data_IF_997923067225
#
_entry.id   IF_997923067225
#
_cell.length_a   1.000
_cell.length_b   1.000
_cell.length_c   1.000
_cell.angle_alpha   90.00
_cell.angle_beta   90.00
_cell.angle_gamma   90.00
#
_symmetry.space_group_name_H-M   'P 1'
#
loop_
_entity.id
_entity.type
_entity.pdbx_description
1 polymer ?
#
# COMPACT_ATOMS: atom_id res chain seq x y z
N UNK A 1 22.62 16.51 -8.12
CA UNK A 1 21.24 16.72 -7.21
C UNK A 1 20.67 15.37 -5.96
N UNK A 2 20.78 14.44 -6.53
CA UNK A 2 20.43 13.31 -6.12
C UNK A 2 21.25 12.98 -4.52
N UNK A 3 22.37 13.17 -4.84
CA UNK A 3 23.58 12.99 -3.74
C UNK A 3 23.57 13.64 -2.08
N UNK A 4 22.90 15.28 -2.85
CA UNK A 4 23.03 15.98 -1.96
C UNK A 4 21.57 15.70 -1.37
N UNK A 5 20.39 15.46 -1.61
CA UNK A 5 19.36 14.96 -1.31
C UNK A 5 19.02 13.66 -0.42
N UNK A 6 20.38 12.39 -1.04
CA UNK A 6 20.43 11.25 0.26
C UNK A 6 21.16 11.79 1.32
N UNK A 7 22.25 12.70 1.51
CA UNK A 7 22.62 13.08 2.28
C UNK A 7 21.94 13.85 3.52
N UNK A 8 21.14 14.72 2.89
CA UNK A 8 19.97 15.59 3.99
C UNK A 8 19.17 14.84 4.07
N UNK A 9 18.49 13.13 3.80
CA UNK A 9 17.13 12.71 4.18
C UNK A 9 18.17 11.77 5.04
N UNK A 10 19.74 11.29 5.01
CA UNK A 10 19.95 10.64 5.91
C UNK A 10 19.99 11.46 7.25
N UNK A 11 21.08 12.76 7.38
CA UNK A 11 20.51 13.41 8.49
C UNK A 11 19.60 13.08 9.30
N UNK A 12 18.23 13.52 8.13
CA UNK A 12 16.68 13.87 9.17
C UNK A 12 16.78 12.24 9.40
N UNK A 13 17.00 11.08 8.74
CA UNK A 13 16.61 9.82 8.96
C UNK A 13 17.59 9.61 10.24
N UNK A 14 18.74 10.26 10.79
CA UNK A 14 19.62 9.78 11.90
C UNK A 14 18.57 10.71 13.14
N UNK A 15 18.50 11.53 13.23
CA UNK A 15 17.38 12.56 13.91
C UNK A 15 16.59 12.12 14.38
N UNK A 16 15.60 10.86 13.55
CA UNK A 16 14.49 10.55 13.97
C UNK A 16 14.52 9.73 14.48
N UNK A 17 15.69 8.99 14.05
CA UNK A 17 15.84 7.60 14.73
C UNK A 17 16.26 7.74 16.36
N UNK A 18 17.23 9.12 16.42
CA UNK A 18 17.69 9.22 17.80
C UNK A 18 16.54 9.60 18.46
N UNK A 19 15.57 10.57 18.14
CA UNK A 19 14.17 10.63 19.12
C UNK A 19 13.42 9.90 19.27
N UNK A 20 12.80 9.02 18.02
CA UNK A 20 11.53 7.92 18.46
C UNK A 20 12.13 6.47 19.16
N UNK A 21 13.54 6.08 18.76
CA UNK A 21 13.72 4.71 19.02
C UNK A 21 13.57 3.72 18.76
N UNK A 22 12.59 3.98 17.32
CA UNK A 22 11.61 2.16 16.54
C UNK A 22 11.61 2.56 15.58
N UNK A 23 12.22 1.38 14.69
CA UNK A 23 11.97 1.05 13.42
C UNK A 23 10.59 1.28 13.07
N UNK A 24 9.67 1.11 13.94
CA UNK A 24 7.89 1.13 13.43
C UNK A 24 7.45 2.25 13.03
N UNK A 25 8.27 3.55 13.49
CA UNK A 25 7.72 5.19 13.27
C UNK A 25 7.48 5.28 11.58
N UNK A 26 6.66 5.92 11.33
CA UNK A 26 6.05 6.24 10.00
C UNK A 26 7.24 7.31 9.39
N UNK A 27 8.10 8.14 9.96
CA UNK A 27 8.96 8.99 9.45
C UNK A 27 10.06 8.29 9.04
N UNK A 28 10.57 7.20 9.84
CA UNK A 28 11.43 6.12 9.56
C UNK A 28 11.50 5.70 8.39
N UNK A 29 10.39 4.95 8.15
CA UNK A 29 10.11 4.20 7.47
C UNK A 29 9.78 4.79 6.21
N UNK A 30 9.50 6.17 6.12
CA UNK A 30 9.48 7.30 4.49
C UNK A 30 10.85 7.49 4.33
N UNK A 31 11.32 8.15 5.65
CA UNK A 31 12.92 8.42 5.61
C UNK A 31 13.90 7.18 4.66
N UNK A 32 13.84 6.00 5.26
CA UNK A 32 14.72 5.32 4.85
C UNK A 32 14.38 4.97 3.75
N UNK A 33 12.87 4.56 3.17
CA UNK A 33 12.80 4.47 1.87
C UNK A 33 13.38 5.23 0.90
N UNK A 34 13.33 6.87 0.86
CA UNK A 34 13.89 7.43 0.23
C UNK A 34 15.16 8.03 -0.02
N UNK A 35 15.58 7.52 1.07
CA UNK A 35 16.99 7.41 1.55
C UNK A 35 17.77 6.62 0.34
N UNK A 36 17.41 5.48 0.57
CA UNK A 36 17.74 3.98 -0.22
C UNK A 36 17.48 4.91 -2.17
N UNK A 37 16.38 5.40 -2.57
CA UNK A 37 15.67 5.85 -3.64
C UNK A 37 16.46 6.78 -4.34
N UNK A 38 16.93 7.95 -3.80
CA UNK A 38 17.49 8.86 -4.47
C UNK A 38 19.19 8.15 -4.09
N UNK A 39 19.99 7.55 -3.60
CA UNK A 39 21.17 6.77 -3.29
C UNK A 39 21.11 5.99 -4.84
N UNK A 40 20.19 4.93 -5.00
CA UNK A 40 19.91 4.28 -6.10
C UNK A 40 20.38 5.44 -7.28
N UNK A 41 19.09 6.18 -7.40
CA UNK A 41 19.54 7.40 -8.30
C UNK A 41 21.01 7.99 -8.63
N UNK A 42 21.60 7.50 -7.73
CA UNK A 42 23.23 8.33 -7.81
C UNK A 42 24.09 7.40 -9.02
N UNK A 43 23.24 6.13 -8.96
CA UNK A 43 23.70 4.94 -10.02
C UNK A 43 23.47 5.59 -11.33
N UNK A 44 24.10 5.99 -12.41
CA UNK A 44 23.40 6.06 -13.55
C UNK A 44 23.39 4.67 -14.75
N UNK A 45 22.97 3.56 -13.88
CA UNK A 45 22.36 2.61 -14.83
C UNK A 45 22.38 2.97 -16.11
N UNK A 46 20.96 3.86 -16.34
CA UNK A 46 20.39 3.95 -16.96
C UNK A 46 20.68 5.70 -17.69
N UNK A 47 20.78 5.81 -18.75
CA UNK A 47 21.14 7.24 -19.30
C UNK A 47 19.68 7.44 -19.07
N UNK A 48 19.16 7.90 -18.30
CA UNK A 48 18.10 8.64 -18.02
C UNK A 48 18.27 10.28 -17.30
N UNK A 49 18.08 12.02 -17.71
CA UNK A 49 17.82 12.87 -17.82
C UNK A 49 16.54 13.33 -16.84
N UNK A 50 16.67 13.12 -15.47
CA UNK A 50 15.86 13.53 -14.88
C UNK A 50 15.96 14.72 -14.12
N UNK A 51 14.95 15.76 -14.53
CA UNK A 51 14.68 16.53 -14.34
C UNK A 51 15.14 17.86 -12.80
N UNK A 52 15.28 18.25 -12.46
CA UNK A 52 15.66 18.92 -11.15
C UNK A 52 14.29 19.37 -10.47
N UNK A 53 13.07 19.35 -11.20
CA UNK A 53 11.84 19.33 -11.24
C UNK A 53 11.23 18.25 -10.14
N UNK A 54 11.42 16.84 -10.85
CA UNK A 54 10.94 15.94 -10.42
C UNK A 54 11.90 15.66 -9.14
N UNK A 55 12.62 15.93 -8.91
CA UNK A 55 13.69 15.64 -7.53
C UNK A 55 12.94 17.14 -6.59
N UNK A 56 12.59 18.20 -7.38
CA UNK A 56 12.19 19.24 -5.83
C UNK A 56 10.68 18.60 -5.52
N UNK A 57 9.86 18.47 -6.69
CA UNK A 57 8.73 17.63 -6.05
C UNK A 57 9.08 16.87 -5.07
N UNK A 58 9.73 15.58 -4.56
CA UNK A 58 10.05 14.85 -3.98
C UNK A 58 10.42 15.25 -2.92
N UNK A 59 11.88 16.09 -3.14
CA UNK A 59 11.76 16.50 -1.57
C UNK A 59 11.03 17.50 -1.00
N UNK A 60 10.61 18.46 -1.83
CA UNK A 60 9.55 19.41 -1.10
C UNK A 60 8.37 18.45 -0.27
N UNK A 61 7.80 17.35 -0.82
CA UNK A 61 6.81 16.89 -0.23
C UNK A 61 7.52 16.08 0.47
N UNK A 62 8.38 15.47 0.79
CA UNK A 62 9.48 14.75 2.09
C UNK A 62 9.44 15.69 3.06
N UNK A 63 9.78 16.78 3.14
CA UNK A 63 10.11 17.93 4.07
C UNK A 63 8.66 18.69 4.55
N UNK A 64 7.58 18.55 3.45
CA UNK A 64 6.52 18.82 4.14
C UNK A 64 5.76 17.68 5.09
N UNK A 65 6.05 16.65 4.83
CA UNK A 65 5.32 15.61 5.62
C UNK A 65 6.58 15.34 7.10
N UNK A 66 8.16 16.10 7.27
CA UNK A 66 8.91 16.12 8.19
C UNK A 66 8.48 17.33 9.00
N UNK A 67 7.43 18.43 8.71
CA UNK A 67 6.87 19.67 8.57
C UNK A 67 5.68 19.13 9.46
N UNK A 68 4.48 17.76 8.70
CA UNK A 68 3.55 17.53 9.67
C UNK A 68 3.77 16.42 11.05
N UNK A 69 4.72 15.95 11.14
CA UNK A 69 5.40 15.20 12.29
C UNK A 69 5.85 15.83 13.09
N UNK A 70 6.44 17.33 13.29
CA UNK A 70 6.92 18.11 13.85
C UNK A 70 5.71 18.76 15.18
N UNK A 71 4.74 19.13 13.88
CA UNK A 71 3.28 19.78 14.33
C UNK A 71 2.43 18.73 15.22
N UNK A 72 2.59 17.48 14.71
CA UNK A 72 1.64 16.47 14.79
C UNK A 72 2.19 16.32 16.41
N UNK A 73 3.48 16.07 16.59
CA UNK A 73 4.26 15.75 17.89
C UNK A 73 4.08 16.98 18.99
N UNK A 74 4.13 17.96 18.48
CA UNK A 74 3.82 19.41 19.74
C UNK A 74 2.17 19.03 20.37
N UNK A 75 1.21 18.92 19.19
CA UNK A 75 -0.32 19.23 19.78
C UNK A 75 -0.42 17.53 20.82
N UNK A 76 -0.25 16.53 20.28
CA UNK A 76 -0.37 15.35 20.44
C UNK A 76 0.60 15.01 22.03
N UNK A 77 0.96 15.87 22.19
CA UNK A 77 2.02 15.91 23.62
C UNK A 77 1.19 16.67 25.17
N UNK A 78 0.60 17.89 24.33
CA UNK A 78 -0.98 18.11 24.99
C UNK A 78 -2.39 17.00 25.14
N UNK A 79 -2.48 16.59 24.41
CA UNK A 79 -3.95 15.64 24.25
C UNK A 79 -3.48 14.15 24.86
N UNK A 80 -2.58 13.68 24.78
CA UNK A 80 -1.48 12.29 25.60
C UNK A 80 -1.74 12.79 27.24
N UNK A 81 -1.60 13.90 28.05
CA UNK A 81 -1.31 14.45 29.34
C UNK A 81 -2.73 14.19 29.83
N UNK A 82 -3.76 15.02 28.88
CA UNK A 82 -5.63 14.83 29.10
C UNK A 82 -5.85 13.78 29.16
N UNK A 83 -5.31 12.18 28.48
CA UNK A 83 -5.99 11.28 28.33
C UNK A 83 -5.19 10.12 29.28
N UNK A 84 -4.47 10.51 29.93
CA UNK A 84 -3.40 9.62 31.20
C UNK A 84 -4.30 8.48 31.98
N UNK A 85 -5.65 9.53 32.58
CA UNK A 85 -6.81 9.26 33.53
C UNK A 85 -7.86 7.97 33.03
N UNK A 86 -7.46 7.05 31.30
CA UNK A 86 -8.21 6.12 31.02
C UNK A 86 -7.06 5.21 30.90
N UNK A 87 -6.58 4.76 32.00
CA UNK A 87 -5.76 3.71 32.56
C UNK A 87 -6.86 1.99 31.93
N UNK A 88 -7.45 1.73 30.48
CA UNK A 88 -8.24 0.63 30.33
C UNK A 88 -6.96 -0.07 30.30
N UNK A 89 -6.52 -1.08 31.30
CA UNK A 89 -5.80 -2.31 30.66
C UNK A 89 -6.21 -3.54 30.22
N UNK A 90 -6.43 -3.04 28.90
CA UNK A 90 -6.89 -4.16 28.01
C UNK A 90 -5.73 -5.19 28.21
N UNK A 91 -6.25 -6.10 29.03
CA UNK A 91 -5.69 -7.71 29.01
C UNK A 91 -7.00 -8.52 27.90
N UNK A 92 -6.67 -8.38 27.04
CA UNK A 92 -6.72 -8.46 25.45
C UNK A 92 -6.42 -10.00 25.59
N UNK A 93 -6.73 -11.14 26.36
CA UNK A 93 -6.23 -12.51 26.06
C UNK A 93 -7.09 -12.96 24.93
N UNK A 94 -8.52 -12.49 24.26
CA UNK A 94 -8.94 -12.90 23.14
C UNK A 94 -9.92 -11.70 22.79
N UNK A 95 -9.48 -11.40 21.26
CA UNK A 95 -9.37 -10.17 20.73
C UNK A 95 -10.76 -10.18 20.31
N UNK A 96 -11.22 -11.49 19.93
CA UNK A 96 -12.56 -11.70 18.80
C UNK A 96 -12.98 -12.66 19.65
N UNK A 97 -14.36 -12.76 19.92
CA UNK A 97 -15.01 -14.18 20.39
C UNK A 97 -14.73 -15.31 19.64
N UNK A 98 -14.99 -16.67 20.31
CA UNK A 98 -14.98 -18.35 19.11
C UNK A 98 -15.98 -17.76 17.26
N UNK A 99 -17.14 -17.31 17.96
CA UNK A 99 -18.35 -17.00 16.45
C UNK A 99 -17.70 -16.10 15.69
N UNK A 100 -16.94 -14.89 15.98
CA UNK A 100 -16.46 -13.70 15.42
C UNK A 100 -15.54 -14.32 14.92
N UNK A 101 -14.32 -15.16 15.05
CA UNK A 101 -13.49 -15.94 14.32
C UNK A 101 -13.88 -16.84 13.75
N UNK A 102 -14.84 -17.73 13.74
CA UNK A 102 -15.65 -18.39 12.74
C UNK A 102 -15.84 -17.72 11.24
N UNK A 103 -16.99 -16.74 12.15
CA UNK A 103 -17.46 -15.92 10.58
C UNK A 103 -16.01 -15.57 9.80
N UNK A 104 -14.97 -14.79 10.27
CA UNK A 104 -13.85 -14.33 9.28
C UNK A 104 -13.70 -15.06 8.76
N UNK A 105 -13.28 -16.81 10.05
CA UNK A 105 -12.89 -17.69 8.56
C UNK A 105 -14.01 -18.20 7.66
N UNK A 106 -15.23 -18.23 7.63
CA UNK A 106 -16.05 -18.41 6.90
C UNK A 106 -15.48 -17.56 5.69
N UNK A 107 -16.03 -15.99 5.94
CA UNK A 107 -15.33 -15.08 4.49
C UNK A 107 -14.27 -15.58 3.91
N UNK A 108 -12.88 -15.72 4.67
CA UNK A 108 -11.48 -16.06 4.04
C UNK A 108 -12.03 -17.09 3.10
N UNK A 109 -12.82 -18.26 3.34
CA UNK A 109 -13.17 -19.14 2.38
C UNK A 109 -13.55 -18.88 1.72
N UNK A 110 -15.13 -17.95 1.67
CA UNK A 110 -15.51 -17.31 0.54
C UNK A 110 -15.02 -17.11 -0.36
N UNK A 111 -13.80 -16.17 0.25
CA UNK A 111 -12.49 -15.49 -0.85
C UNK A 111 -11.53 -16.34 -1.49
N UNK A 112 -11.32 -17.46 -0.97
CA UNK A 112 -10.62 -18.47 -1.39
C UNK A 112 -11.55 -18.98 -2.87
N UNK A 113 -12.69 -19.40 -2.53
CA UNK A 113 -13.35 -19.97 -3.93
C UNK A 113 -13.69 -18.87 -4.79
N UNK A 114 -13.73 -18.03 -4.54
CA UNK A 114 -13.63 -16.28 -5.77
C UNK A 114 -12.40 -16.34 -6.51
N UNK A 115 -11.66 -16.41 -5.89
CA UNK A 115 -9.99 -16.45 -6.33
C UNK A 115 -9.86 -17.47 -6.91
N UNK A 116 -10.20 -19.08 -6.50
CA UNK A 116 -9.84 -19.92 -7.18
C UNK A 116 -11.09 -19.97 -8.66
N UNK A 117 -11.56 -19.90 -8.81
CA UNK A 117 -12.67 -19.21 -9.95
C UNK A 117 -11.82 -18.26 -11.05
N UNK A 118 -11.07 -17.31 -10.52
CA UNK A 118 -10.61 -16.66 -11.63
C UNK A 118 -9.37 -17.38 -11.53
N UNK A 119 -8.66 -17.90 -10.76
CA UNK A 119 -7.24 -18.74 -11.33
C UNK A 119 -7.69 -19.50 -12.63
N UNK A 120 -8.98 -20.70 -12.44
CA UNK A 120 -9.55 -21.31 -13.62
C UNK A 120 -9.70 -20.52 -15.00
N UNK A 121 -9.91 -19.40 -14.96
CA UNK A 121 -10.44 -18.66 -15.96
C UNK A 121 -9.06 -18.38 -16.88
N UNK A 122 -7.92 -17.82 -15.83
CA UNK A 122 -6.43 -17.60 -16.39
C UNK A 122 -5.52 -18.55 -16.55
N UNK A 123 -5.76 -19.76 -15.91
CA UNK A 123 -5.52 -21.08 -16.36
C UNK A 123 -6.05 -21.74 -17.99
N UNK A 124 -7.28 -21.26 -17.83
CA UNK A 124 -8.20 -21.62 -19.52
C UNK A 124 -7.37 -20.63 -20.57
N UNK A 125 -6.95 -19.22 -20.18
CA UNK A 125 -6.08 -18.52 -21.47
C UNK A 125 -4.65 -18.83 -21.24
N UNK A 126 -3.56 -19.15 -20.41
CA UNK A 126 -2.67 -20.17 -20.47
C UNK A 126 -2.57 -21.41 -20.90
N UNK A 127 -3.74 -22.40 -20.88
CA UNK A 127 -3.47 -23.61 -21.64
C UNK A 127 -4.32 -23.24 -23.27
N UNK A 128 -4.51 -21.93 -23.42
CA UNK A 128 -4.60 -21.90 -25.20
C UNK A 128 -3.30 -21.34 -25.66
N UNK A 129 -2.42 -21.06 -24.82
CA UNK A 129 -1.24 -20.70 -25.23
C UNK A 129 -0.98 -19.24 -25.02
N UNK A 130 -1.94 -18.48 -24.55
CA UNK A 130 -1.28 -16.90 -24.35
C UNK A 130 -0.49 -16.84 -23.08
N UNK A 131 0.83 -15.96 -23.18
CA UNK A 131 2.48 -16.02 -22.54
C UNK A 131 1.07 -15.21 -21.36
N UNK A 132 1.70 -15.10 -20.13
CA UNK A 132 1.38 -15.35 -18.77
C UNK A 132 1.62 -13.25 -18.73
N UNK A 133 2.69 -12.98 -19.14
CA UNK A 133 2.57 -11.56 -19.44
C UNK A 133 1.70 -10.86 -20.43
N UNK A 134 1.12 -11.34 -21.48
CA UNK A 134 -0.36 -10.86 -21.89
C UNK A 134 -1.22 -10.99 -21.01
N UNK A 135 -1.55 -12.33 -20.17
CA UNK A 135 -3.00 -12.42 -19.61
C UNK A 135 -2.95 -11.33 -18.24
N UNK A 136 -1.98 -10.65 -18.12
CA UNK A 136 -2.37 -9.29 -17.15
C UNK A 136 -3.06 -8.64 -17.76
N UNK A 137 -2.67 -8.45 -19.03
CA UNK A 137 -3.67 -6.67 -19.87
C UNK A 137 -5.05 -7.14 -20.13
N UNK A 138 -4.88 -8.30 -20.60
CA UNK A 138 -5.94 -9.29 -21.06
C UNK A 138 -7.12 -9.39 -20.45
N UNK A 139 -6.86 -10.52 -19.32
CA UNK A 139 -7.41 -10.88 -18.25
C UNK A 139 -8.33 -9.64 -17.49
N UNK A 140 -7.37 -8.33 -17.09
CA UNK A 140 -8.06 -7.58 -16.30
C UNK A 140 -9.03 -6.45 -16.84
N UNK A 141 -8.63 -6.16 -18.11
CA UNK A 141 -9.75 -5.57 -19.45
C UNK A 141 -10.49 -6.32 -19.83
N UNK A 142 -10.41 -7.31 -20.58
CA UNK A 142 -11.47 -8.47 -21.04
C UNK A 142 -12.02 -9.37 -20.25
N UNK A 143 -11.70 -9.49 -18.83
CA UNK A 143 -12.41 -10.58 -18.07
C UNK A 143 -13.20 -10.21 -17.22
N UNK A 144 -12.90 -9.59 -16.10
CA UNK A 144 -12.79 -8.25 -15.20
C UNK A 144 -13.77 -7.07 -15.44
N UNK A 145 -12.63 -6.58 -16.37
CA UNK A 145 -13.70 -5.02 -16.84
C UNK A 145 -14.70 -5.18 -17.78
N UNK A 146 -15.39 -6.39 -18.32
CA UNK A 146 -16.29 -6.15 -18.78
C UNK A 146 -17.52 -6.93 -18.62
N UNK A 147 -17.21 -7.94 -17.09
CA UNK A 147 -18.10 -8.46 -16.51
C UNK A 147 -18.25 -7.58 -15.22
N UNK A 148 -19.44 -6.72 -15.37
CA UNK A 148 -19.81 -5.51 -13.98
C UNK A 148 -19.68 -6.93 -12.52
N UNK A 149 -20.57 -7.80 -12.59
CA UNK A 149 -20.42 -8.25 -11.37
C UNK A 149 -19.30 -8.61 -10.24
N UNK A 150 -18.11 -9.07 -11.57
CA UNK A 150 -17.14 -9.41 -11.53
C UNK A 150 -15.91 -8.32 -10.50
N UNK A 151 -16.65 -7.20 -11.57
CA UNK A 151 -15.16 -6.12 -11.36
C UNK A 151 -15.58 -5.86 -9.77
N UNK A 152 -17.24 -5.50 -9.53
CA UNK A 152 -17.64 -4.99 -7.84
C UNK A 152 -16.96 -6.06 -7.32
N UNK A 153 -17.04 -7.38 -7.35
CA UNK A 153 -17.05 -8.16 -5.96
C UNK A 153 -15.56 -8.28 -5.70
N UNK A 154 -14.82 -7.96 -7.15
CA UNK A 154 -13.07 -8.07 -7.28
C UNK A 154 -12.63 -7.17 -6.47
N UNK A 155 -13.34 -5.56 -6.73
CA UNK A 155 -12.80 -3.88 -6.56
C UNK A 155 -13.30 -3.35 -4.93
N UNK A 156 -14.80 -3.88 -4.74
CA UNK A 156 -15.17 -3.84 -3.94
C UNK A 156 -14.90 -4.79 -2.79
N UNK A 157 -14.97 -6.15 -2.75
CA UNK A 157 -14.34 -7.09 -1.59
C UNK A 157 -13.30 -7.64 -1.82
N UNK A 158 -13.10 -8.33 -2.62
CA UNK A 158 -11.65 -9.38 -2.55
C UNK A 158 -10.32 -8.00 -2.18
N UNK A 159 -10.14 -7.12 -2.98
CA UNK A 159 -8.97 -6.58 -2.57
C UNK A 159 -8.53 -6.18 -1.57
N UNK A 160 -10.06 -5.40 -1.60
CA UNK A 160 -9.86 -4.26 0.09
C UNK A 160 -10.26 -4.79 1.59
N UNK A 161 -10.70 -6.29 1.40
CA UNK A 161 -11.17 -6.95 2.46
C UNK A 161 -9.40 -7.75 2.40
N UNK A 162 -8.95 -8.06 1.37
CA UNK A 162 -7.44 -8.83 1.55
C UNK A 162 -6.23 -8.21 2.68
N UNK A 163 -6.52 -6.86 1.98
CA UNK A 163 -5.61 -5.74 2.36
C UNK A 163 -5.95 -5.29 3.82
N UNK A 164 -6.92 -4.97 4.04
CA UNK A 164 -7.57 -5.23 5.91
C UNK A 164 -6.77 -6.56 6.60
N UNK A 165 -7.19 -8.27 6.18
CA UNK A 165 -7.04 -9.30 6.72
C UNK A 165 -5.04 -9.70 6.73
N UNK A 166 -4.47 -8.87 5.96
CA UNK A 166 -2.54 -9.11 6.10
C UNK A 166 -2.45 -8.73 7.54
N UNK A 167 -2.69 -7.62 7.69
CA UNK A 167 -1.79 -7.03 8.88
C UNK A 167 -2.88 -7.58 10.19
N UNK A 168 -3.91 -7.94 10.12
CA UNK A 168 -4.75 -8.76 10.78
C UNK A 168 -4.86 -10.04 11.64
N UNK A 169 -4.34 -10.45 10.06
CA UNK A 169 -4.40 -12.28 10.45
C UNK A 169 -2.97 -12.30 11.42
N UNK A 170 -2.02 -11.77 10.84
CA UNK A 170 -0.57 -11.58 11.39
C UNK A 170 -0.48 -11.17 12.77
N UNK A 171 -1.73 -10.13 13.32
CA UNK A 171 -1.59 -9.73 14.67
C UNK A 171 -2.71 -11.25 15.53
N UNK A 172 -3.22 -11.62 15.11
CA UNK A 172 -4.38 -12.66 15.67
C UNK A 172 -3.43 -13.37 16.01
N UNK A 173 -1.97 -14.13 15.04
CA UNK A 173 -1.27 -15.57 14.74
C UNK A 173 -0.37 -14.83 15.88
N UNK A 174 -0.08 -14.30 16.50
CA UNK A 174 1.02 -13.33 17.29
C UNK A 174 0.14 -13.51 18.74
N UNK A 175 -0.39 -13.20 18.80
CA UNK A 175 -1.36 -12.81 19.93
C UNK A 175 -2.30 -14.23 20.44
N UNK A 176 -3.12 -14.46 19.54
CA UNK A 176 -4.13 -15.88 20.00
C UNK A 176 -3.46 -17.22 19.36
N UNK A 177 -3.89 -18.12 20.02
CA UNK A 177 -2.98 -19.22 20.37
C UNK A 177 -3.93 -20.61 19.60
N UNK A 178 -5.10 -19.73 19.53
CA UNK A 178 -6.49 -21.03 19.35
C UNK A 178 -6.31 -21.85 17.78
N UNK A 179 -6.56 -22.53 17.58
CA UNK A 179 -6.13 -23.21 16.07
C UNK A 179 -6.83 -22.73 15.25
N UNK A 180 -8.25 -21.61 14.67
CA UNK A 180 -8.93 -21.47 14.15
C UNK A 180 -8.06 -19.84 13.55
N UNK A 181 -7.47 -19.53 14.51
CA UNK A 181 -5.94 -18.57 13.88
C UNK A 181 -5.27 -18.85 13.24
N UNK A 182 -4.97 -19.77 13.41
CA UNK A 182 -3.69 -20.51 12.28
C UNK A 182 -4.32 -20.62 11.16
N UNK A 183 -5.39 -21.45 11.19
CA UNK A 183 -6.03 -21.86 9.82
C UNK A 183 -6.91 -20.30 9.16
N UNK A 184 -6.86 -19.72 10.06
CA UNK A 184 -7.71 -17.70 9.20
C UNK A 184 -5.96 -17.45 8.55
N UNK A 185 -4.75 -17.45 9.39
CA UNK A 185 -3.76 -17.05 8.78
C UNK A 185 -3.04 -17.68 7.30
N UNK A 186 -3.31 -18.92 7.32
CA UNK A 186 -2.69 -20.27 6.79
C UNK A 186 -3.66 -19.81 5.34
N UNK A 187 -5.25 -19.55 5.21
CA UNK A 187 -6.05 -19.32 4.07
C UNK A 187 -5.86 -17.78 3.56
N UNK A 188 -5.59 -16.80 4.74
CA UNK A 188 -4.74 -15.75 4.01
C UNK A 188 -3.76 -15.93 3.50
N UNK A 189 -2.87 -16.28 3.67
CA UNK A 189 -1.43 -16.31 2.79
C UNK A 189 -1.73 -17.40 1.41
N UNK A 190 -2.45 -18.08 1.68
CA UNK A 190 -3.06 -19.15 0.33
C UNK A 190 -3.85 -17.42 -0.74
N UNK A 191 -5.06 -16.69 -0.12
CA UNK A 191 -5.25 -15.93 -0.89
C UNK A 191 -4.65 -15.10 -1.25
N UNK A 192 -3.21 -14.25 -0.66
CA UNK A 192 -2.61 -13.56 -1.17
C UNK A 192 -1.77 -13.76 -2.46
N UNK A 193 -1.08 -15.22 -2.15
CA UNK A 193 -0.66 -15.77 -3.31
C UNK A 193 -1.62 -16.36 -4.65
N UNK A 194 -2.83 -16.21 -4.24
CA UNK A 194 -3.73 -16.45 -5.45
C UNK A 194 -4.16 -15.04 -5.95
N UNK A 195 -4.16 -13.87 -5.50
CA UNK A 195 -4.41 -12.72 -5.81
C UNK A 195 -3.34 -12.52 -6.66
N UNK A 196 -1.55 -12.82 -5.95
CA UNK A 196 -0.43 -12.37 -6.96
C UNK A 196 -0.31 -13.06 -7.99
N UNK A 197 -0.96 -14.63 -8.05
CA UNK A 197 -1.03 -15.34 -9.67
C UNK A 197 -1.80 -14.72 -10.55
N UNK A 198 -3.18 -14.52 -9.92
CA UNK A 198 -4.55 -14.12 -11.24
C UNK A 198 -4.03 -12.85 -11.25
N UNK A 199 -3.69 -11.40 -10.44
CA UNK A 199 -3.13 -10.13 -11.26
C UNK A 199 -1.95 -10.20 -11.85
N UNK A 200 -1.10 -11.42 -11.36
CA UNK A 200 0.45 -11.33 -12.25
C UNK A 200 1.20 -10.50 -12.02
N UNK A 201 0.73 -9.59 -10.36
CA UNK A 201 1.20 -8.45 -9.72
C UNK A 201 2.01 -8.93 -8.29
N UNK A 202 3.26 -8.43 -8.43
CA UNK A 202 3.84 -8.69 -7.50
C UNK A 202 3.54 -7.83 -5.48
N UNK A 203 2.94 -6.86 -6.42
CA UNK A 203 2.76 -5.84 -5.08
C UNK A 203 2.02 -6.71 -3.67
N UNK A 204 1.21 -7.42 -3.90
CA UNK A 204 0.71 -8.05 -2.61
C UNK A 204 1.68 -8.72 -2.14
N UNK A 205 2.42 -9.25 -2.32
CA UNK A 205 3.63 -10.02 -1.40
C UNK A 205 4.46 -9.04 -0.92
N UNK A 206 4.82 -7.96 -1.47
CA UNK A 206 5.09 -6.85 -0.84
C UNK A 206 4.50 -6.09 0.44
N UNK A 207 3.09 -5.74 -0.03
CA UNK A 207 2.16 -5.38 1.20
C UNK A 207 1.96 -6.94 2.57
N UNK A 208 2.38 -7.99 1.81
CA UNK A 208 2.06 -8.86 2.61
C UNK A 208 3.15 -9.00 4.00
N UNK A 209 4.41 -9.00 3.29
CA UNK A 209 6.09 -8.89 3.67
C UNK A 209 6.01 -7.60 4.70
N UNK A 210 5.25 -6.53 4.17
CA UNK A 210 5.42 -5.66 5.46
C UNK A 210 4.74 -5.68 6.38
N UNK A 211 3.44 -5.50 5.88
CA UNK A 211 2.43 -5.98 7.36
C UNK A 211 2.88 -7.20 8.51
N UNK A 212 3.65 -7.85 7.68
CA UNK A 212 4.18 -9.21 8.69
C UNK A 212 5.38 -8.37 9.61
N UNK A 213 6.74 -7.61 9.21
CA UNK A 213 7.56 -6.97 9.74
C UNK A 213 6.85 -5.75 10.92
N UNK A 214 6.29 -5.61 9.96
CA UNK A 214 5.74 -3.48 11.03
C UNK A 214 4.70 -4.44 11.95
N UNK A 215 3.65 -5.20 11.68
CA UNK A 215 2.80 -5.76 13.07
C UNK A 215 3.69 -6.66 13.84
N UNK A 216 4.80 -7.34 13.44
CA UNK A 216 5.83 -8.24 14.32
C UNK A 216 6.15 -6.81 15.08
N UNK A 217 7.10 -5.89 14.54
CA UNK A 217 7.79 -4.46 15.45
C UNK A 217 6.92 -3.60 16.45
N UNK A 218 5.65 -3.91 15.96
CA UNK A 218 5.08 -2.68 16.97
C UNK A 218 3.95 -3.50 18.03
N UNK A 219 3.87 -4.86 17.87
CA UNK A 219 3.46 -5.89 19.17
C UNK A 219 4.75 -6.21 19.88
N UNK A 220 6.25 -6.12 19.20
CA UNK A 220 7.19 -6.59 20.56
C UNK A 220 7.74 -5.61 21.03
N UNK A 221 7.48 -4.14 20.46
CA UNK A 221 7.30 -2.60 21.34
C UNK A 221 6.02 -2.50 22.36
N UNK A 222 5.05 -3.21 22.02
CA UNK A 222 4.27 -2.42 22.83
C UNK A 222 4.01 -3.74 23.91
N UNK A 223 4.66 -4.80 23.92
CA UNK A 223 4.76 -6.16 25.08
C UNK A 223 6.32 -6.21 26.25
N UNK A 224 7.18 -5.52 25.58
CA UNK A 224 8.62 -5.78 25.52
C UNK A 224 8.77 -7.33 25.69
N UNK A 225 8.08 -8.21 25.37
CA UNK A 225 8.91 -9.59 25.32
C UNK A 225 9.49 -10.21 24.15
N UNK A 226 10.24 -11.13 24.26
CA UNK A 226 11.18 -11.65 23.04
C UNK A 226 9.92 -12.49 22.22
N UNK A 227 9.99 -12.42 21.31
CA UNK A 227 8.92 -12.69 19.80
C UNK A 227 9.19 -14.08 20.50
N UNK A 228 8.06 -15.26 20.65
CA UNK A 228 7.90 -16.31 20.19
C UNK A 228 8.21 -17.58 19.33
N UNK A 229 9.00 -18.04 18.97
CA UNK A 229 10.06 -18.67 18.69
C UNK A 229 9.55 -19.47 17.17
N UNK A 230 8.05 -19.79 17.26
CA UNK A 230 6.66 -20.11 16.42
C UNK A 230 6.85 -18.92 15.12
N UNK A 231 6.46 -17.54 15.71
CA UNK A 231 6.67 -16.33 14.76
C UNK A 231 7.90 -16.34 13.86
N UNK A 232 8.61 -16.08 14.49
CA UNK A 232 10.00 -16.09 13.75
C UNK A 232 10.30 -17.62 12.44
N UNK A 233 9.59 -19.04 12.74
CA UNK A 233 9.64 -19.80 11.99
C UNK A 233 8.43 -20.02 10.82
N UNK A 234 7.21 -19.25 10.78
CA UNK A 234 6.59 -18.75 9.99
C UNK A 234 6.37 -17.64 9.56
N UNK A 235 6.90 -16.76 9.97
CA UNK A 235 7.70 -15.46 8.94
C UNK A 235 8.49 -15.99 7.98
N UNK A 236 10.05 -16.44 8.76
CA UNK A 236 10.76 -17.20 7.70
C UNK A 236 10.27 -18.17 6.31
N UNK A 237 9.23 -19.29 6.79
CA UNK A 237 8.96 -19.97 5.88
C UNK A 237 7.82 -18.88 4.87
N UNK A 238 7.11 -18.23 5.43
CA UNK A 238 6.42 -17.37 4.74
C UNK A 238 7.86 -16.45 3.47
N UNK A 239 8.34 -15.61 4.01
CA UNK A 239 9.77 -14.88 3.13
C UNK A 239 9.84 -16.24 1.84
N UNK A 240 10.83 -17.47 2.48
CA UNK A 240 10.87 -18.30 1.57
C UNK A 240 9.85 -18.54 -0.06
N UNK A 241 8.24 -18.27 0.44
CA UNK A 241 7.29 -18.89 -0.10
C UNK A 241 7.30 -17.46 -1.28
N UNK A 242 7.55 -16.98 -0.25
CA UNK A 242 7.30 -15.08 -1.28
C UNK A 242 8.70 -15.37 -2.17
N UNK A 243 9.85 -15.61 -1.63
CA UNK A 243 10.74 -15.88 -2.46
C UNK A 243 10.71 -16.08 -3.57
N UNK A 244 10.10 -17.83 -3.72
CA UNK A 244 9.70 -18.90 -4.99
C UNK A 244 8.98 -18.02 -5.82
N UNK A 245 7.97 -17.68 -5.10
CA UNK A 245 6.63 -17.36 -6.19
C UNK A 245 7.08 -15.98 -6.79
N UNK A 246 7.94 -14.80 -6.30
CA UNK A 246 8.40 -14.00 -7.22
C UNK A 246 9.77 -14.05 -8.00
N UNK A 247 10.26 -14.97 -7.55
CA UNK A 247 11.07 -15.63 -9.15
C UNK A 247 10.41 -16.55 -10.10
N UNK A 248 9.70 -17.52 -9.41
CA UNK A 248 8.32 -18.05 -10.46
C UNK A 248 7.81 -17.07 -11.48
N UNK A 249 7.20 -15.82 -10.87
CA UNK A 249 6.84 -14.76 -11.72
C UNK A 249 7.99 -14.31 -12.21
N UNK A 250 8.76 -13.92 -11.86
CA UNK A 250 10.15 -13.25 -12.87
C UNK A 250 10.41 -14.06 -14.09
N UNK A 251 10.70 -15.03 -13.82
CA UNK A 251 10.85 -15.99 -14.77
C UNK A 251 10.09 -16.62 -15.82
N UNK A 252 8.40 -16.61 -15.27
CA UNK A 252 7.83 -16.60 -16.04
C UNK A 252 7.57 -15.25 -17.43
N UNK A 253 7.88 -13.90 -16.66
CA UNK A 253 7.87 -12.99 -17.76
C UNK A 253 9.05 -12.84 -18.52
N UNK A 254 10.19 -13.17 -18.25
CA UNK A 254 11.44 -13.74 -19.11
C UNK A 254 11.46 -14.45 -20.10
N UNK A 255 10.72 -15.40 -20.19
CA UNK A 255 10.82 -16.58 -20.39
C UNK A 255 9.58 -16.58 -22.29
N UNK A 256 8.49 -15.37 -22.09
CA UNK A 256 8.25 -15.36 -23.02
C UNK A 256 8.41 -14.14 -24.21
N UNK A 257 9.70 -13.90 -24.04
CA UNK A 257 10.63 -13.53 -24.96
C UNK A 257 12.02 -13.52 -25.22
N UNK A 258 12.65 -15.13 -25.23
CA UNK A 258 13.88 -15.01 -26.03
C UNK A 258 14.09 -16.76 -25.17
N UNK A 259 14.48 -17.12 -26.84
CA UNK A 259 15.08 -18.93 -26.63
C UNK A 259 16.43 -18.65 -26.04
N UNK A 260 17.19 -19.53 -25.23
CA UNK A 260 18.78 -19.64 -25.10
C UNK A 260 19.58 -18.49 -24.62
N UNK A 261 19.76 -18.03 -23.64
CA UNK A 261 20.24 -17.11 -23.04
C UNK A 261 20.90 -17.86 -21.58
N UNK A 262 22.48 -17.59 -20.75
CA UNK A 262 23.30 -18.26 -20.14
C UNK A 262 22.46 -17.38 -18.75
N UNK A 263 23.11 -18.26 -17.85
CA UNK A 263 22.58 -18.30 -16.19
C UNK A 263 22.87 -16.54 -15.98
N UNK A 264 24.18 -15.86 -16.37
CA UNK A 264 24.78 -15.02 -16.04
C UNK A 264 23.77 -13.66 -16.52
N UNK A 265 23.38 -13.66 -17.70
CA UNK A 265 22.28 -12.78 -18.00
C UNK A 265 21.07 -12.62 -17.31
N UNK A 266 20.38 -13.48 -16.61
CA UNK A 266 19.53 -13.75 -15.53
C UNK A 266 19.50 -13.33 -14.70
N UNK A 267 21.37 -13.15 -13.75
CA UNK A 267 21.20 -12.68 -12.86
C UNK A 267 21.38 -10.68 -13.20
N UNK A 268 22.09 -10.61 -14.40
CA UNK A 268 21.83 -8.87 -14.72
C UNK A 268 20.42 -8.79 -14.78
N UNK A 269 19.52 -9.51 -15.65
CA UNK A 269 18.15 -9.04 -15.49
C UNK A 269 17.49 -8.75 -13.98
N UNK A 270 18.06 -9.82 -13.07
CA UNK A 270 17.05 -9.54 -12.10
C UNK A 270 17.93 -8.26 -11.22
N UNK A 271 19.36 -7.59 -11.35
CA UNK A 271 19.69 -6.65 -10.55
C UNK A 271 19.24 -5.51 -10.90
N UNK A 272 19.24 -5.46 -12.60
CA UNK A 272 18.37 -4.45 -13.45
C UNK A 272 17.14 -4.34 -13.11
N UNK A 273 16.07 -5.55 -12.89
CA UNK A 273 14.49 -5.09 -12.38
C UNK A 273 14.62 -4.71 -11.57
N UNK A 274 15.36 -4.82 -9.97
CA UNK A 274 15.37 -4.38 -8.78
C UNK A 274 16.30 -3.06 -8.86
N UNK A 275 16.68 -2.54 -9.46
CA UNK A 275 17.61 -1.37 -9.57
C UNK A 275 16.69 -0.26 -10.06
N UNK A 276 15.66 -0.72 -11.49
CA UNK A 276 14.81 -0.15 -12.06
C UNK A 276 13.32 0.25 -10.93
N UNK A 277 12.98 -0.83 -10.16
CA UNK A 277 11.85 -1.00 -9.44
C UNK A 277 11.95 0.20 -8.50
N UNK A 278 13.30 0.54 -7.69
CA UNK A 278 13.38 1.76 -7.35
C UNK A 278 13.53 2.72 -7.80
N UNK A 279 14.06 2.96 -8.64
CA UNK A 279 15.04 4.02 -8.88
C UNK A 279 13.96 4.55 -10.47
N UNK A 280 13.73 3.78 -11.12
CA UNK A 280 12.63 4.09 -11.86
C UNK A 280 11.33 5.08 -11.91
N UNK A 281 10.75 4.97 -10.52
CA UNK A 281 10.02 6.10 -9.81
C UNK A 281 10.11 6.81 -10.18
N UNK A 282 11.74 7.53 -9.98
CA UNK A 282 11.57 9.09 -10.15
C UNK A 282 12.40 9.76 -11.75
N UNK A 283 12.28 8.64 -12.56
CA UNK A 283 12.52 8.88 -13.71
C UNK A 283 11.14 9.00 -14.94
N UNK A 284 10.30 8.10 -13.98
CA UNK A 284 8.90 8.15 -14.55
C UNK A 284 8.09 9.74 -14.12
N UNK A 285 8.36 9.82 -12.90
CA UNK A 285 7.82 10.99 -12.70
C UNK A 285 8.66 12.02 -13.22
N UNK A 286 9.61 12.23 -13.34
CA UNK A 286 10.17 13.12 -14.58
C UNK A 286 9.71 13.62 -15.37
N UNK A 287 9.47 12.26 -16.51
CA UNK A 287 9.03 12.45 -17.98
C UNK A 287 7.59 12.74 -17.95
N UNK A 288 6.92 12.30 -16.77
CA UNK A 288 5.35 12.73 -16.28
C UNK A 288 4.78 14.22 -16.36
N UNK A 289 5.90 14.59 -15.89
CA UNK A 289 5.91 15.99 -14.81
C UNK A 289 6.37 17.15 -16.20
N UNK A 290 7.54 17.07 -16.98
CA UNK A 290 7.31 17.47 -18.27
C UNK A 290 6.17 17.53 -19.00
N UNK A 291 5.68 16.42 -19.28
CA UNK A 291 4.15 15.66 -20.30
C UNK A 291 2.84 16.55 -19.65
N UNK A 292 3.20 16.50 -18.26
CA UNK A 292 1.86 17.19 -17.68
C UNK A 292 2.11 19.03 -17.54
N UNK A 293 3.42 19.40 -17.70
CA UNK A 293 3.80 21.06 -17.65
C UNK A 293 3.60 21.22 -19.36
N UNK A 294 3.58 20.43 -20.23
CA UNK A 294 3.20 20.65 -21.48
C UNK A 294 2.02 20.90 -22.23
N UNK A 295 1.18 20.63 -21.21
CA UNK A 295 -0.29 20.63 -21.41
C UNK A 295 -0.52 22.23 -20.89
N UNK A 296 -1.05 23.03 -21.89
CA UNK A 296 -1.15 24.35 -21.91
C UNK A 296 -2.86 24.54 -21.28
N UNK A 297 -3.57 23.74 -20.95
CA UNK A 297 -5.24 23.94 -20.87
C UNK A 297 -5.39 24.39 -19.29
N UNK A 298 -5.74 25.49 -19.65
CA UNK A 298 -6.24 26.32 -18.50
C UNK A 298 -6.85 25.44 -17.22
N UNK A 299 -7.23 24.19 -17.38
CA UNK A 299 -8.15 23.46 -16.34
C UNK A 299 -7.68 22.24 -16.29
N UNK A 300 -6.40 22.23 -16.13
CA UNK A 300 -5.45 21.06 -16.22
C UNK A 300 -5.22 20.17 -14.76
N UNK A 301 -5.63 20.76 -13.91
CA UNK A 301 -5.39 20.53 -12.29
C UNK A 301 -7.09 19.93 -11.77
N UNK A 302 -6.54 18.75 -10.97
CA UNK A 302 -7.91 18.36 -10.08
C UNK A 302 -8.37 18.26 -9.26
N UNK A 303 -7.79 19.30 -8.58
CA UNK A 303 -7.91 19.94 -7.41
C UNK A 303 -8.20 18.91 -5.84
N UNK A 304 -7.62 17.90 -6.02
CA UNK A 304 -7.28 16.92 -4.90
C UNK A 304 -8.52 15.66 -5.40
N UNK A 305 -8.95 15.70 -6.63
CA UNK A 305 -9.80 14.09 -6.71
C UNK A 305 -8.79 12.83 -7.26
N UNK A 306 -8.06 13.74 -8.01
CA UNK A 306 -6.85 12.68 -8.75
C UNK A 306 -6.34 11.76 -7.32
N UNK A 307 -6.16 12.56 -6.07
CA UNK A 307 -5.37 11.73 -5.29
C UNK A 307 -6.26 10.66 -3.90
N UNK A 308 -7.59 11.72 -4.07
CA UNK A 308 -8.51 10.61 -3.30
C UNK A 308 -9.60 10.12 -3.71
N UNK A 309 -9.29 9.63 -5.20
CA UNK A 309 -10.17 8.90 -5.84
C UNK A 309 -10.71 7.60 -5.60
N UNK A 310 -9.57 7.08 -4.68
CA UNK A 310 -10.50 5.99 -3.84
C UNK A 310 -11.26 6.27 -2.81
N UNK A 311 -11.95 7.29 -2.18
CA UNK A 311 -12.66 7.64 -1.54
C UNK A 311 -13.82 8.44 -1.88
N UNK A 312 -13.56 9.16 -2.77
CA UNK A 312 -14.47 9.95 -3.54
C UNK A 312 -15.09 9.06 -4.61
N UNK A 313 -14.70 8.01 -5.83
CA UNK A 313 -15.44 7.28 -6.38
C UNK A 313 -16.25 6.33 -6.10
N UNK A 314 -17.03 5.92 -4.65
CA UNK A 314 -17.79 5.44 -4.70
C UNK A 314 -19.25 6.20 -3.85
N UNK A 315 -18.35 7.37 -3.44
CA UNK A 315 -19.46 8.45 -3.11
C UNK A 315 -19.69 8.84 -4.52
N UNK A 316 -19.52 8.98 -5.47
CA UNK A 316 -19.51 9.41 -6.83
C UNK A 316 -20.58 8.41 -7.63
N UNK A 317 -20.26 7.03 -7.63
CA UNK A 317 -20.77 6.22 -8.43
C UNK A 317 -22.76 5.88 -7.57
N UNK A 318 -22.54 6.16 -6.00
CA UNK A 318 -23.38 6.59 -5.12
C UNK A 318 -24.74 7.93 -5.63
N UNK A 319 -24.07 8.54 -6.08
CA UNK A 319 -24.66 9.88 -6.51
C UNK A 319 -25.78 9.79 -8.25
N UNK A 320 -24.42 9.37 -9.30
CA UNK A 320 -24.80 8.57 -10.59
C UNK A 320 -26.25 8.20 -10.25
N UNK A 321 -26.53 7.22 -8.95
CA UNK A 321 -27.48 6.24 -8.84
C UNK A 321 -28.88 7.23 -8.99
N UNK A 322 -28.35 8.13 -8.19
CA UNK A 322 -29.55 8.83 -7.64
C UNK A 322 -30.30 10.50 -8.87
N UNK A 323 -28.96 10.49 -9.23
CA UNK A 323 -29.11 11.57 -10.60
C UNK A 323 -28.25 10.99 -11.95
N UNK A 324 -28.93 10.67 -12.82
CA UNK A 324 -28.75 9.93 -13.53
C UNK A 324 -27.96 10.87 -14.76
N UNK A 325 -28.16 12.61 -14.50
CA UNK A 325 -27.47 13.10 -15.47
C UNK A 325 -25.99 13.52 -14.55
N UNK A 326 -25.67 13.23 -13.21
CA UNK A 326 -24.21 13.62 -12.89
C UNK A 326 -23.24 13.42 -13.32
N UNK A 327 -23.09 12.07 -14.23
CA UNK A 327 -22.04 11.68 -15.25
C UNK A 327 -21.71 12.65 -15.73
N UNK A 328 -22.85 13.43 -16.70
CA UNK A 328 -22.53 14.65 -17.76
C UNK A 328 -22.03 15.74 -17.31
N UNK A 329 -22.14 16.04 -16.12
CA UNK A 329 -22.22 16.80 -15.19
C UNK A 329 -20.71 17.39 -14.56
N UNK A 330 -20.35 16.12 -14.36
CA UNK A 330 -18.55 15.59 -13.24
C UNK A 330 -17.63 15.84 -14.24
N UNK A 331 -17.28 16.98 -15.09
CA UNK A 331 -16.10 16.34 -15.92
C UNK A 331 -14.70 16.75 -14.93
N UNK A 332 -14.90 17.02 -13.93
CA UNK A 332 -13.85 16.78 -12.88
C UNK A 332 -13.42 15.42 -12.83
N UNK A 333 -14.23 14.42 -12.45
CA UNK A 333 -14.07 12.94 -11.84
C UNK A 333 -13.90 12.33 -13.23
N UNK A 334 -14.62 12.81 -14.48
CA UNK A 334 -13.69 12.26 -15.76
C UNK A 334 -12.34 12.31 -16.13
N UNK A 335 -12.02 13.76 -15.69
CA UNK A 335 -10.79 14.30 -16.02
C UNK A 335 -9.47 13.47 -15.13
N UNK A 336 -10.35 13.41 -13.86
CA UNK A 336 -9.23 12.56 -12.56
C UNK A 336 -9.03 11.36 -13.20
N UNK A 337 -9.79 10.79 -13.89
CA UNK A 337 -9.76 9.33 -14.32
C UNK A 337 -8.54 9.07 -15.49
N UNK A 338 -9.17 10.04 -16.35
CA UNK A 338 -8.08 9.99 -17.53
C UNK A 338 -6.79 10.54 -16.81
N UNK A 339 -6.66 11.39 -16.57
CA UNK A 339 -5.14 11.96 -15.31
C UNK A 339 -4.85 10.66 -14.57
N UNK A 340 -5.23 9.97 -13.77
CA UNK A 340 -5.53 8.17 -13.17
C UNK A 340 -4.61 7.58 -14.50
N UNK A 341 -5.43 7.43 -15.61
CA UNK A 341 -5.11 6.40 -16.07
C UNK A 341 -3.48 6.80 -17.38
N UNK A 342 -3.34 8.26 -16.82
CA UNK A 342 -2.51 8.76 -17.52
C UNK A 342 -1.01 8.26 -16.97
N UNK A 343 -1.07 8.86 -15.33
CA UNK A 343 0.40 8.60 -14.33
C UNK A 343 0.05 6.63 -14.49
N UNK A 344 -0.76 5.92 -13.95
CA UNK A 344 -0.73 4.54 -14.04
C UNK A 344 -0.49 3.91 -15.53
N UNK A 345 -0.09 4.57 -17.16
CA UNK A 345 0.66 3.96 -18.23
C UNK A 345 2.16 4.00 -18.13
N UNK A 346 2.18 2.78 -18.76
CA UNK A 346 3.74 2.84 -19.14
C UNK A 346 4.38 3.29 -19.58
N UNK A 347 5.92 3.27 -19.61
CA UNK A 347 6.64 4.52 -20.08
C UNK A 347 7.77 3.65 -20.82
N UNK A 348 8.90 3.53 -22.03
CA UNK A 348 9.94 3.53 -21.88
C UNK A 348 11.04 4.00 -20.90
N UNK A 349 11.59 3.37 -20.47
CA UNK A 349 12.99 3.93 -19.97
C UNK A 349 14.42 3.31 -20.65
N UNK A 350 14.90 3.71 -21.12
CA UNK A 350 16.20 3.15 -21.98
C UNK A 350 15.84 1.99 -22.70
N UNK A 351 15.23 1.93 -23.29
CA UNK A 351 14.43 0.94 -23.94
C UNK A 351 13.29 -0.33 -23.52
N UNK A 352 13.34 -0.46 -22.34
CA UNK A 352 12.83 -0.94 -21.10
C UNK A 352 11.26 -0.36 -20.81
N UNK A 353 10.78 -1.28 -20.57
CA UNK A 353 9.09 -1.09 -20.97
C UNK A 353 8.86 -0.87 -19.24
N UNK A 354 8.40 0.02 -18.67
CA UNK A 354 8.39 0.72 -17.35
C UNK A 354 6.89 0.44 -17.01
N UNK A 355 6.58 -0.42 -16.35
CA UNK A 355 5.41 -0.14 -15.61
C UNK A 355 4.90 1.08 -14.81
N UNK A 356 3.87 1.62 -14.90
CA UNK A 356 3.65 2.99 -14.41
C UNK A 356 3.60 2.78 -12.73
N UNK A 357 4.90 2.97 -12.03
CA UNK A 357 5.15 2.93 -10.80
C UNK A 357 5.56 5.12 -10.53
N UNK A 358 4.56 5.78 -9.83
CA UNK A 358 5.13 7.28 -9.74
C UNK A 358 4.88 7.02 -8.57
N UNK A 359 5.93 8.08 -8.12
CA UNK A 359 5.81 8.96 -6.32
C UNK A 359 4.14 9.71 -5.82
N UNK A 360 3.72 8.92 -5.14
CA UNK A 360 2.53 9.47 -4.47
C UNK A 360 2.44 11.06 -4.51
N UNK A 361 3.67 11.54 -4.92
CA UNK A 361 3.86 13.34 -4.85
C UNK A 361 3.30 13.75 -6.02
N UNK A 362 3.46 12.91 -6.88
CA UNK A 362 3.05 13.29 -8.34
C UNK A 362 1.46 13.57 -8.69
N UNK A 363 0.83 12.59 -7.90
CA UNK A 363 -0.47 12.64 -7.14
C UNK A 363 -1.05 14.25 -6.78
N UNK A 364 -0.41 14.73 -6.41
CA UNK A 364 -0.28 15.98 -5.42
C UNK A 364 -0.16 16.68 -6.44
N UNK A 365 0.93 16.97 -7.36
CA UNK A 365 1.36 17.78 -7.97
C UNK A 365 0.21 18.03 -9.18
N UNK A 366 -0.17 17.06 -10.05
CA UNK A 366 -1.37 16.88 -10.70
C UNK A 366 -2.82 18.14 -10.34
N UNK A 367 -2.90 17.18 -8.68
CA UNK A 367 -4.08 18.29 -8.18
C UNK A 367 -4.27 19.87 -8.17
N UNK A 368 -2.45 20.39 -7.52
CA UNK A 368 -2.94 21.83 -7.10
C UNK A 368 -1.17 22.21 -7.25
N UNK A 369 -0.34 21.57 -7.87
CA UNK A 369 1.21 21.84 -8.55
C UNK A 369 1.57 21.92 -7.32
N UNK A 370 2.92 22.21 -7.21
CA UNK A 370 3.76 22.82 -5.60
C UNK A 370 2.69 22.54 -3.96
N UNK A 371 1.71 23.61 -4.40
CA UNK A 371 0.92 24.16 -3.50
C UNK A 371 0.03 22.52 -2.87
N UNK A 372 -0.33 21.50 -3.65
CA UNK A 372 -0.77 20.54 -3.32
C UNK A 372 -0.16 19.51 -3.08
N UNK A 373 1.41 19.47 -3.39
CA UNK A 373 2.88 18.75 -3.03
C UNK A 373 3.08 19.45 -1.58
N UNK A 374 2.75 19.95 -0.97
CA UNK A 374 3.13 20.75 0.52
C UNK A 374 1.94 20.42 1.03
N UNK A 375 0.81 20.87 1.13
CA UNK A 375 -0.43 20.93 1.63
C UNK A 375 -0.84 19.29 2.09
N UNK A 376 -1.19 18.72 1.00
CA UNK A 376 -1.37 17.81 1.30
C UNK A 376 -0.35 16.50 2.01
N UNK A 377 0.80 16.46 1.54
CA UNK A 377 2.07 15.67 2.06
C UNK A 377 2.24 15.92 3.95
N UNK A 378 1.58 16.98 3.98
CA UNK A 378 1.65 17.78 5.22
C UNK A 378 0.19 16.99 6.16
N UNK A 379 -0.76 17.25 6.07
CA UNK A 379 -1.91 16.79 6.13
C UNK A 379 -1.54 15.41 6.34
N UNK A 380 -1.26 14.24 4.87
CA UNK A 380 -1.49 13.16 5.29
C UNK A 380 -0.21 12.50 6.22
N UNK A 381 1.09 13.24 6.51
CA UNK A 381 1.95 13.27 7.25
C UNK A 381 1.28 13.25 9.00
N UNK A 382 0.29 14.54 9.18
CA UNK A 382 0.14 14.72 10.50
C UNK A 382 -0.79 13.71 10.56
N UNK A 383 -2.26 13.13 9.55
CA UNK A 383 -2.97 11.74 9.96
C UNK A 383 -2.14 10.62 10.48
N UNK A 384 -0.96 10.27 9.46
CA UNK A 384 -0.14 9.02 9.88
C UNK A 384 0.19 9.24 11.31
N UNK A 385 1.03 10.16 11.87
CA UNK A 385 1.26 10.42 12.82
C UNK A 385 0.43 10.33 14.04
N UNK A 386 -0.63 11.08 13.86
CA UNK A 386 -1.76 10.96 14.85
C UNK A 386 -2.32 9.51 15.02
N UNK A 387 -2.75 8.63 13.87
CA UNK A 387 -2.60 6.89 14.40
C UNK A 387 -1.77 6.45 15.02
N UNK A 388 -0.51 6.67 14.71
CA UNK A 388 0.48 5.81 15.21
C UNK A 388 0.70 6.47 16.71
N UNK A 389 0.43 7.26 17.08
CA UNK A 389 0.07 8.21 18.38
C UNK A 389 -0.67 7.48 19.53
N UNK A 390 -2.00 7.84 18.33
CA UNK A 390 -3.20 7.21 18.93
C UNK A 390 -3.26 5.55 19.27
N UNK A 391 -2.58 4.65 18.82
CA UNK A 391 -2.15 3.38 18.74
C UNK A 391 -1.16 3.18 19.84
N UNK A 392 -0.32 3.84 19.91
CA UNK A 392 0.75 3.79 21.17
C UNK A 392 0.33 4.00 22.59
N UNK A 393 -1.00 4.74 22.42
CA UNK A 393 -1.81 5.48 23.61
C UNK A 393 -2.95 4.07 24.16
N UNK A 394 -3.40 3.73 22.74
CA UNK A 394 -4.51 2.69 23.11
C UNK A 394 -4.09 0.92 23.33
N UNK A 395 -3.15 1.02 22.78
CA UNK A 395 -2.73 -0.06 22.34
C UNK A 395 -3.40 -1.60 22.10
N UNK A 396 -4.57 -0.93 21.35
CA UNK A 396 -5.73 -2.14 20.98
C UNK A 396 -5.79 -2.38 19.91
N UNK A 397 -5.99 -4.17 19.18
CA UNK A 397 -5.78 -4.72 17.96
C UNK A 397 -6.41 -3.16 16.84
N UNK A 398 -7.54 -3.14 17.15
CA UNK A 398 -7.87 -1.42 16.29
C UNK A 398 -6.87 -0.57 15.88
N UNK A 399 -6.56 0.18 16.70
CA UNK A 399 -5.65 0.80 16.39
C UNK A 399 -4.80 0.58 15.96
N UNK A 400 -3.81 -0.36 15.87
CA UNK A 400 -3.04 -1.34 15.54
C UNK A 400 -3.20 -1.07 13.75
N UNK A 401 -4.43 -1.77 14.02
CA UNK A 401 -4.83 -2.41 12.36
C UNK A 401 -4.62 -0.91 11.32
N UNK A 402 -5.57 0.01 11.73
CA UNK A 402 -6.06 1.20 11.44
C UNK A 402 -4.26 2.22 11.51
N UNK A 403 -3.42 2.19 12.11
CA UNK A 403 -2.08 2.39 12.12
C UNK A 403 -1.57 1.55 10.86
N UNK A 404 -1.52 0.35 10.81
CA UNK A 404 -0.60 0.25 9.72
C UNK A 404 -1.29 -0.11 8.34
N UNK A 405 -2.53 0.13 8.64
CA UNK A 405 -3.02 0.39 6.94
C UNK A 405 -2.74 2.17 6.66
N UNK A 406 -3.06 3.16 7.96
CA UNK A 406 -2.20 4.39 7.60
C UNK A 406 -0.95 4.54 6.73
N UNK A 407 -0.37 3.74 7.96
CA UNK A 407 1.45 3.75 7.13
C UNK A 407 2.23 3.30 6.25
N UNK A 408 1.08 2.10 5.51
CA UNK A 408 1.54 1.83 4.20
C UNK A 408 1.60 2.87 3.11
N UNK A 409 0.55 4.06 3.30
CA UNK A 409 0.79 4.97 2.40
C UNK A 409 2.18 5.57 2.32
N UNK A 410 3.08 5.65 3.67
CA UNK A 410 4.50 5.87 3.35
C UNK A 410 5.11 5.00 2.88
N UNK A 411 5.03 3.70 3.23
CA UNK A 411 6.29 2.57 3.10
C UNK A 411 5.64 2.15 1.59
N UNK A 412 5.12 2.70 0.69
CA UNK A 412 4.82 2.76 -0.64
C UNK A 412 4.38 3.71 -1.20
N UNK A 413 5.01 4.56 -1.00
CA UNK A 413 4.72 6.37 -1.42
C UNK A 413 5.73 6.39 -2.64
N UNK A 414 6.68 5.56 -3.30
CA UNK A 414 7.10 5.52 -4.32
C UNK A 414 6.46 4.60 -5.42
N UNK A 415 5.81 4.17 -4.94
CA UNK A 415 5.29 3.04 -5.95
C UNK A 415 3.25 3.77 -6.38
N UNK A 416 2.80 4.43 -5.45
CA UNK A 416 1.33 4.95 -5.74
C UNK A 416 0.70 5.52 -4.45
N UNK A 417 0.09 6.68 -4.53
CA UNK A 417 -1.00 7.20 -3.49
C UNK A 417 -2.23 5.58 -3.16
N UNK A 418 -1.57 5.54 -1.88
CA UNK A 418 -2.65 4.60 -1.72
C UNK A 418 -4.63 4.79 -1.49
N UNK A 419 -4.50 5.86 -1.02
CA UNK A 419 -5.97 6.82 -1.39
C UNK A 419 -6.33 7.10 -2.26
N UNK A 420 -5.50 7.08 -3.49
CA UNK A 420 -6.14 7.21 -4.94
C UNK A 420 -6.88 5.87 -5.63
N UNK A 421 -6.61 4.74 -4.87
CA UNK A 421 -6.96 3.52 -5.04
C UNK A 421 -7.78 3.16 -3.93
N UNK A 422 -9.24 2.48 -4.76
CA UNK A 422 -10.56 2.06 -3.14
C UNK A 422 -10.07 1.41 -2.34
N UNK A 423 -8.60 0.10 -2.52
CA UNK A 423 -8.63 -1.02 -1.54
C UNK A 423 -8.63 -0.72 -0.17
N UNK A 424 -7.36 0.25 -0.12
CA UNK A 424 -6.70 1.05 1.45
C UNK A 424 -8.34 1.99 2.19
N UNK A 425 -8.94 3.13 1.39
CA UNK A 425 -10.04 3.31 2.00
C UNK A 425 -11.18 2.35 2.30
N UNK A 426 -11.51 1.80 1.13
CA UNK A 426 -12.33 0.00 1.45
C UNK A 426 -11.58 -0.82 2.94
N UNK A 427 -10.36 -0.75 3.13
CA UNK A 427 -10.05 -1.70 4.30
C UNK A 427 -9.80 -0.99 5.33
N UNK A 428 -10.58 -0.24 5.27
CA UNK A 428 -10.55 0.80 6.35
C UNK A 428 -12.28 1.09 6.87
N UNK A 429 -13.15 0.75 6.13
CA UNK A 429 -14.33 0.82 6.39
C UNK A 429 -14.51 -0.60 6.91
N UNK A 430 -13.99 -2.06 6.23
CA UNK A 430 -13.52 -3.66 6.79
C UNK A 430 -13.31 -3.43 8.04
N UNK A 431 -11.90 -2.72 8.35
CA UNK A 431 -11.46 -2.49 9.70
C UNK A 431 -12.47 -2.10 10.44
N UNK A 432 -13.61 -1.27 9.96
CA UNK A 432 -14.30 -0.75 11.40
C UNK A 432 -15.33 -1.53 11.86
N UNK A 433 -16.14 -2.24 10.12
CA UNK A 433 -17.20 -3.30 10.38
C UNK A 433 -16.76 -4.23 11.13
N UNK A 434 -15.67 -4.67 11.60
CA UNK A 434 -14.92 -6.04 11.94
C UNK A 434 -15.02 -5.75 13.11
N UNK A 435 -14.71 -4.40 13.78
CA UNK A 435 -14.33 -4.06 15.54
C UNK A 435 -15.70 -3.52 15.87
N UNK A 436 -16.64 -3.10 14.71
CA UNK A 436 -18.07 -2.60 15.83
C UNK A 436 -18.70 -3.28 16.86
N UNK A 437 -18.71 -4.70 17.06
CA UNK A 437 -18.90 -5.52 17.93
C UNK A 437 -18.73 -5.08 19.07
N UNK A 438 -16.75 -5.36 18.84
CA UNK A 438 -16.06 -5.28 19.73
C UNK A 438 -16.27 -4.20 21.04
N UNK A 439 -16.77 -3.06 19.97
CA UNK A 439 -16.59 -1.89 21.18
C UNK A 439 -17.77 -1.53 21.55
N UNK A 440 -19.41 -2.14 21.83
CA UNK A 440 -20.53 -2.08 22.18
C UNK A 440 -20.40 -2.75 23.30
N UNK A 441 -19.61 -4.05 23.75
CA UNK A 441 -19.78 -4.75 25.11
C UNK A 441 -18.89 -4.26 25.84
N UNK A 442 -17.72 -3.19 25.57
CA UNK A 442 -16.93 -2.26 26.36
C UNK A 442 -18.19 -1.14 27.28
N UNK A 443 -19.14 -0.64 26.90
CA UNK A 443 -20.28 0.78 27.07
C UNK A 443 -20.70 0.24 28.50
N UNK A 444 -21.41 -1.23 27.77
CA UNK A 444 -22.34 -2.39 28.80
C UNK A 444 -21.49 -2.43 30.32
N UNK A 445 -20.36 -2.55 30.10
CA UNK A 445 -19.73 -3.08 31.34
C UNK A 445 -19.46 -1.87 32.18
N UNK A 446 -19.16 -0.62 32.07
CA UNK A 446 -18.87 0.67 32.66
C UNK A 446 -20.42 1.14 33.27
N UNK A 447 -21.41 0.86 32.93
CA UNK A 447 -22.77 1.19 33.47
C UNK A 447 -23.29 0.28 34.60
N UNK A 448 -22.68 -0.79 35.17
CA UNK A 448 -23.23 -1.68 35.79
C UNK A 448 -21.82 -1.61 36.95
#
# INVERSE_FOLDING_TARGET
MAIMITIVLIVFLALICVIEKTASHPMIILLGEWSIIFFLCTFSVYDYDISSKAYMIIFLGILSCIGGYFFSKNDLNFNVKCNEKINVKCNEKNIFSNTKLYLIFCIEIIMLIILMSYYENVKSLLDSGIAYGEIRYSYLKDVIGQNPVYNIIFSYLVRPFGIMMMPLSVYLLVKDRRKVVKLVFLIELVNVLLVTVVMGERMYLFYYAFFMITTYLCVKKSEGKNSSKRFKKIALLAIILFACVFVFISKSRISSGVSNKNENELVEKIQDTAYLYFSGCVSHLSQKVENFDADKSVDKYTYGVTSFQGVMRPLHQVWELVDQNASNRNSLFNKADDRKNEIESAILLGGHRFNGYISMFYYFYVDLNFIGVVIISFLISVWINWRYSYFLANKSSYSLIRYLLAVSTFAFSFFQFMLSNLDVPMAFVYCWLIFLSTNKIKVKLTEG
#
